data_IF_723171786793
#
_entry.id   IF_723171786793
#
_cell.length_a   1.000
_cell.length_b   1.000
_cell.length_c   1.000
_cell.angle_alpha   90.00
_cell.angle_beta   90.00
_cell.angle_gamma   90.00
#
_symmetry.space_group_name_H-M   'P 1'
#
loop_
_entity.id
_entity.type
_entity.pdbx_description
1 polymer ?
#
# COMPACT_ATOMS: atom_id res chain seq x y z
N UNK A 1 26.27 21.66 -2.73
CA UNK A 1 26.20 21.55 -4.22
C UNK A 1 25.16 21.99 -5.18
N UNK A 2 25.35 23.38 -5.54
CA UNK A 2 23.90 24.09 -5.89
C UNK A 2 23.99 24.02 -7.69
N UNK A 3 23.06 23.83 -8.26
CA UNK A 3 22.93 23.71 -9.90
C UNK A 3 23.05 25.28 -10.16
N UNK A 4 24.01 25.33 -10.98
CA UNK A 4 24.47 26.46 -12.15
C UNK A 4 23.14 26.32 -13.06
N UNK A 5 22.59 28.06 -13.10
CA UNK A 5 21.56 28.26 -14.11
C UNK A 5 22.39 29.18 -15.18
N UNK A 6 22.07 28.82 -16.22
CA UNK A 6 21.89 29.90 -17.76
C UNK A 6 21.62 30.79 -17.68
N UNK A 7 22.28 31.91 -18.49
CA UNK A 7 22.09 33.51 -18.29
C UNK A 7 20.23 33.32 -18.68
N UNK A 8 19.71 32.14 -19.21
CA UNK A 8 17.90 32.25 -19.85
C UNK A 8 17.49 31.57 -19.22
N UNK A 9 18.17 31.08 -17.98
CA UNK A 9 16.78 30.54 -16.47
C UNK A 9 16.83 28.52 -17.09
N UNK A 10 16.82 28.48 -17.96
CA UNK A 10 16.47 26.75 -18.30
C UNK A 10 16.94 26.01 -17.93
N UNK A 11 16.97 24.97 -17.15
CA UNK A 11 17.53 23.50 -16.94
C UNK A 11 17.97 23.11 -17.74
N UNK A 12 19.06 22.76 -18.20
CA UNK A 12 19.75 21.75 -19.38
C UNK A 12 20.02 21.33 -18.46
N UNK A 13 19.51 19.36 -19.14
CA UNK A 13 19.53 18.26 -18.74
C UNK A 13 21.16 17.53 -18.99
N UNK A 14 20.98 16.44 -17.72
CA UNK A 14 22.54 16.25 -17.78
C UNK A 14 23.14 15.52 -18.44
N UNK A 15 23.04 15.32 -19.83
CA UNK A 15 22.88 13.97 -20.94
C UNK A 15 24.26 13.87 -21.57
N UNK A 16 25.28 15.00 -21.41
CA UNK A 16 26.23 15.27 -22.35
C UNK A 16 27.65 15.44 -21.32
N UNK A 17 27.90 14.16 -20.14
CA UNK A 17 29.09 14.25 -19.77
C UNK A 17 29.39 12.94 -19.76
N UNK A 18 29.85 12.19 -20.85
CA UNK A 18 30.75 11.11 -21.21
C UNK A 18 31.68 11.24 -22.08
N UNK A 19 32.88 11.44 -21.64
CA UNK A 19 33.98 12.28 -22.16
C UNK A 19 34.60 11.02 -23.46
N UNK A 20 34.81 12.36 -24.24
CA UNK A 20 35.73 11.86 -25.68
C UNK A 20 36.80 11.29 -25.34
N UNK A 21 36.99 10.05 -24.80
CA UNK A 21 38.39 9.24 -24.25
C UNK A 21 38.94 8.91 -26.15
N UNK A 22 40.15 8.44 -26.43
CA UNK A 22 41.68 8.10 -26.96
C UNK A 22 41.39 8.23 -28.27
N UNK A 23 41.83 9.30 -28.79
CA UNK A 23 42.67 9.39 -30.20
C UNK A 23 44.24 8.73 -29.26
N UNK A 24 44.65 8.10 -30.26
CA UNK A 24 45.92 7.27 -29.86
C UNK A 24 45.68 6.00 -29.34
N UNK A 25 45.49 4.86 -29.49
CA UNK A 25 45.39 3.56 -29.37
C UNK A 25 46.69 2.80 -30.18
N UNK A 26 47.46 2.33 -29.94
CA UNK A 26 48.27 1.63 -30.75
C UNK A 26 47.89 0.13 -31.05
N UNK A 27 48.08 0.07 -32.50
CA UNK A 27 47.99 -1.04 -33.22
C UNK A 27 48.11 -2.55 -32.91
N UNK A 28 47.89 -3.36 -31.66
CA UNK A 28 48.33 -4.46 -31.29
C UNK A 28 47.41 -5.71 -32.71
N UNK A 29 48.50 -6.22 -33.20
CA UNK A 29 48.15 -7.40 -34.15
C UNK A 29 47.09 -8.39 -33.57
N UNK A 30 46.10 -8.66 -33.98
CA UNK A 30 45.13 -9.81 -33.43
C UNK A 30 45.62 -11.09 -33.54
N UNK A 31 45.68 -11.96 -32.50
CA UNK A 31 45.46 -13.35 -32.64
C UNK A 31 44.27 -14.08 -33.47
N UNK A 32 44.65 -15.26 -34.29
CA UNK A 32 43.71 -15.88 -34.67
C UNK A 32 43.06 -16.90 -33.44
N UNK A 33 41.57 -16.47 -34.52
CA UNK A 33 40.22 -16.76 -33.27
C UNK A 33 40.24 -18.50 -33.55
N UNK A 34 40.29 -18.58 -32.17
CA UNK A 34 40.04 -19.94 -32.18
C UNK A 34 38.64 -20.60 -32.27
N UNK A 35 38.00 -21.63 -32.38
CA UNK A 35 36.31 -22.03 -32.45
C UNK A 35 36.17 -21.92 -31.13
N UNK A 36 34.84 -21.28 -30.42
CA UNK A 36 34.85 -20.48 -29.20
C UNK A 36 33.49 -21.11 -28.92
N UNK A 37 33.29 -22.18 -27.78
CA UNK A 37 31.98 -22.77 -27.38
C UNK A 37 31.72 -20.88 -26.56
N UNK A 38 32.84 -20.09 -25.83
CA UNK A 38 32.17 -19.35 -25.29
C UNK A 38 31.48 -18.16 -26.22
N UNK A 39 30.85 -18.60 -27.49
CA UNK A 39 29.95 -17.30 -28.00
C UNK A 39 28.53 -18.28 -27.09
N UNK A 40 28.19 -19.11 -27.06
CA UNK A 40 27.16 -19.84 -26.59
C UNK A 40 26.77 -19.27 -24.97
N UNK A 41 28.04 -19.58 -24.69
CA UNK A 41 28.00 -18.70 -22.75
C UNK A 41 27.36 -17.89 -22.95
N UNK A 42 28.33 -17.08 -24.16
CA UNK A 42 27.94 -15.71 -24.07
C UNK A 42 26.34 -15.27 -23.80
N UNK A 43 25.78 -15.86 -24.83
CA UNK A 43 24.64 -15.77 -25.12
C UNK A 43 23.42 -16.27 -24.61
N UNK A 44 23.66 -17.34 -23.61
CA UNK A 44 22.89 -17.73 -22.94
C UNK A 44 23.30 -16.97 -21.14
N UNK A 45 24.03 -16.41 -20.86
CA UNK A 45 24.27 -15.27 -19.94
C UNK A 45 23.74 -14.11 -19.89
N UNK A 46 23.71 -13.43 -21.58
CA UNK A 46 23.13 -12.19 -21.85
C UNK A 46 21.57 -12.38 -21.52
N UNK A 47 21.25 -13.70 -21.71
CA UNK A 47 19.76 -14.18 -21.39
C UNK A 47 18.98 -14.12 -20.12
N UNK A 48 20.23 -14.44 -19.37
CA UNK A 48 19.97 -14.39 -17.72
C UNK A 48 19.84 -13.29 -17.51
N UNK A 49 21.02 -12.02 -17.85
CA UNK A 49 21.26 -10.90 -17.43
C UNK A 49 20.09 -10.29 -18.00
N UNK A 50 19.53 -10.11 -19.07
CA UNK A 50 18.09 -9.96 -19.59
C UNK A 50 17.12 -9.95 -19.28
N UNK A 51 16.96 -11.45 -18.37
CA UNK A 51 15.14 -11.42 -18.09
C UNK A 51 15.76 -11.03 -16.26
N UNK A 52 16.92 -10.70 -15.45
CA UNK A 52 16.95 -10.12 -14.40
C UNK A 52 17.11 -8.80 -14.52
N UNK A 53 17.48 -8.26 -15.73
CA UNK A 53 16.90 -6.33 -16.21
C UNK A 53 15.43 -6.36 -16.15
N UNK A 54 14.72 -7.20 -17.29
CA UNK A 54 13.07 -7.07 -17.12
C UNK A 54 12.58 -7.41 -15.91
N UNK A 55 12.76 -8.41 -14.87
CA UNK A 55 12.38 -8.39 -13.64
C UNK A 55 12.34 -7.77 -12.42
N UNK A 56 14.02 -6.48 -12.80
CA UNK A 56 13.74 -5.75 -12.42
C UNK A 56 13.12 -4.26 -12.18
N UNK A 57 12.96 -4.43 -13.38
CA UNK A 57 12.26 -3.40 -14.54
C UNK A 57 10.91 -3.01 -14.00
N UNK A 58 10.06 -4.70 -13.62
CA UNK A 58 8.82 -4.73 -13.39
C UNK A 58 8.18 -4.71 -12.39
N UNK A 59 9.96 -5.22 -11.35
CA UNK A 59 9.63 -5.03 -9.71
C UNK A 59 9.41 -3.41 -9.31
N UNK A 60 10.23 -2.70 -10.37
CA UNK A 60 10.51 -1.47 -9.69
C UNK A 60 9.19 -0.90 -10.47
N UNK A 61 8.43 -1.01 -11.46
CA UNK A 61 7.19 -0.39 -11.98
C UNK A 61 6.55 -1.20 -10.63
N UNK A 62 6.41 -2.07 -10.29
CA UNK A 62 5.49 -2.31 -9.28
C UNK A 62 5.97 -1.53 -7.97
N UNK A 63 7.01 -1.32 -7.15
CA UNK A 63 7.49 -1.23 -6.45
C UNK A 63 6.94 0.33 -6.47
N UNK A 64 7.34 1.23 -7.77
CA UNK A 64 6.76 2.64 -7.76
C UNK A 64 5.17 2.65 -8.08
N UNK A 65 4.44 1.98 -8.29
CA UNK A 65 3.56 1.98 -8.37
C UNK A 65 2.42 2.00 -7.14
N UNK A 66 3.25 1.00 -5.95
CA UNK A 66 2.24 0.90 -4.84
C UNK A 66 3.18 2.16 -3.97
N UNK A 67 4.40 2.53 -4.24
CA UNK A 67 4.75 4.12 -3.30
C UNK A 67 3.93 5.06 -3.48
N UNK A 68 3.48 5.38 -4.87
CA UNK A 68 2.44 6.19 -5.55
C UNK A 68 0.68 5.79 -4.58
N UNK A 69 0.36 4.35 -4.64
CA UNK A 69 -0.88 4.31 -3.91
C UNK A 69 -1.09 4.60 -2.35
N UNK A 70 0.02 4.08 -1.90
CA UNK A 70 0.18 4.48 -0.45
C UNK A 70 0.54 5.78 0.08
N UNK A 71 1.37 6.66 -0.66
CA UNK A 71 1.07 8.13 -0.80
C UNK A 71 0.07 8.82 -0.57
N UNK A 72 -0.66 8.61 -1.65
CA UNK A 72 -2.45 8.90 -1.94
C UNK A 72 -2.83 8.32 -0.74
N UNK A 73 -2.90 6.89 -0.51
CA UNK A 73 -3.61 6.49 1.01
C UNK A 73 -3.40 7.52 2.07
N UNK A 74 -1.85 7.60 2.27
CA UNK A 74 -1.89 8.68 3.39
C UNK A 74 -2.06 10.07 3.27
N UNK A 75 -2.42 10.54 2.63
CA UNK A 75 -2.63 11.98 2.05
C UNK A 75 -4.05 12.22 2.31
N UNK A 76 -4.77 11.06 1.69
CA UNK A 76 -6.59 11.18 2.03
C UNK A 76 -6.64 10.08 3.38
N UNK A 77 -6.19 9.53 4.28
CA UNK A 77 -6.33 9.11 4.76
C UNK A 77 -6.32 9.91 6.11
N UNK A 78 -7.60 10.02 6.91
CA UNK A 78 -7.64 11.12 8.07
C UNK A 78 -6.90 10.32 9.19
N UNK A 79 -5.99 10.74 9.93
CA UNK A 79 -5.57 10.26 11.03
C UNK A 79 -6.10 11.44 12.48
N UNK A 80 -6.51 10.32 13.37
CA UNK A 80 -6.80 11.04 14.80
C UNK A 80 -5.15 11.81 15.85
N UNK A 81 -6.21 12.77 15.82
CA UNK A 81 -4.74 13.51 16.38
C UNK A 81 -4.84 13.04 18.01
N UNK A 82 -5.93 12.74 19.05
CA UNK A 82 -5.77 12.23 19.94
C UNK A 82 -6.61 10.90 19.99
N UNK A 83 -6.73 9.57 20.59
CA UNK A 83 -6.54 8.38 20.91
C UNK A 83 -8.46 8.96 21.33
N UNK A 84 -8.62 9.97 22.26
CA UNK A 84 -10.01 10.09 22.58
C UNK A 84 -10.77 11.04 21.87
N UNK A 85 -10.64 11.47 20.45
CA UNK A 85 -11.75 11.84 19.29
C UNK A 85 -11.52 10.27 18.63
N UNK A 86 -10.66 9.61 18.88
CA UNK A 86 -11.37 8.05 17.92
C UNK A 86 -12.43 7.45 18.79
N UNK A 87 -12.05 7.16 20.12
CA UNK A 87 -13.47 6.58 21.13
C UNK A 87 -14.62 7.28 20.73
N UNK A 88 -14.82 8.57 20.92
CA UNK A 88 -15.58 9.27 21.00
C UNK A 88 -16.85 9.22 19.43
N UNK A 89 -15.87 9.22 18.03
CA UNK A 89 -16.10 8.46 17.02
C UNK A 89 -17.21 7.69 17.29
N UNK A 90 -16.42 6.60 17.81
CA UNK A 90 -16.74 5.26 17.98
C UNK A 90 -18.02 5.24 18.76
N UNK A 91 -17.90 5.42 19.82
CA UNK A 91 -18.96 5.90 20.73
C UNK A 91 -20.77 6.85 20.27
N UNK A 92 -20.25 7.66 18.84
CA UNK A 92 -21.14 8.33 18.32
C UNK A 92 -21.73 7.21 17.29
N UNK A 93 -20.77 6.49 16.86
CA UNK A 93 -21.17 5.07 16.12
C UNK A 93 -22.22 4.53 16.30
N UNK A 94 -22.19 4.26 17.97
CA UNK A 94 -22.83 2.84 18.59
C UNK A 94 -24.24 3.90 19.02
N UNK A 95 -23.93 5.07 19.36
CA UNK A 95 -25.45 5.98 19.47
C UNK A 95 -25.84 6.62 18.50
N UNK A 96 -26.48 5.94 17.32
CA UNK A 96 -27.32 6.28 16.44
C UNK A 96 -29.02 6.53 16.71
N UNK A 97 -29.46 7.55 16.64
CA UNK A 97 -30.94 7.29 16.63
C UNK A 97 -31.52 6.30 16.68
N UNK A 98 -31.61 5.13 15.33
CA UNK A 98 -32.35 4.27 15.27
C UNK A 98 -32.29 3.35 16.32
N UNK A 99 -31.00 3.02 16.89
CA UNK A 99 -30.71 2.61 18.31
C UNK A 99 -31.94 3.09 19.57
N UNK A 100 -31.66 4.60 19.98
CA UNK A 100 -32.62 5.11 20.57
C UNK A 100 -34.04 4.88 20.60
N UNK A 101 -34.89 5.03 19.28
CA UNK A 101 -36.03 5.11 19.08
C UNK A 101 -36.65 3.51 19.10
N UNK A 102 -35.73 2.78 18.59
CA UNK A 102 -36.46 1.15 18.71
C UNK A 102 -36.54 0.90 20.02
N UNK A 103 -35.37 1.05 20.82
CA UNK A 103 -35.56 0.32 22.49
C UNK A 103 -37.14 0.64 22.86
N UNK A 104 -37.55 1.77 23.06
CA UNK A 104 -38.67 2.70 23.21
C UNK A 104 -40.06 1.18 23.34
N UNK A 105 -39.65 1.05 21.77
CA UNK A 105 -40.63 0.25 21.66
C UNK A 105 -40.76 -0.90 21.93
N UNK A 106 -39.68 -1.48 21.53
CA UNK A 106 -39.17 -2.75 22.20
C UNK A 106 -39.48 -3.11 23.89
N UNK A 107 -38.84 -2.51 24.42
CA UNK A 107 -39.11 -2.31 26.34
C UNK A 107 -40.33 -2.03 26.27
N UNK A 108 -41.54 -1.35 26.03
CA UNK A 108 -43.04 -1.27 26.05
C UNK A 108 -43.40 -2.65 26.26
N UNK A 109 -43.47 -3.47 24.94
CA UNK A 109 -43.35 -4.78 24.06
C UNK A 109 -43.12 -6.30 25.32
N UNK A 110 -41.77 -5.75 25.85
CA UNK A 110 -41.03 -7.09 26.25
C UNK A 110 -41.10 -7.31 27.92
N UNK A 111 -42.12 -6.46 28.57
CA UNK A 111 -42.45 -6.50 29.85
C UNK A 111 -41.77 -5.33 30.53
N UNK A 112 -41.24 -3.85 29.92
CA UNK A 112 -40.85 -2.88 30.72
C UNK A 112 -39.54 -2.80 31.04
N UNK A 113 -39.07 -2.06 32.16
CA UNK A 113 -37.32 -2.10 32.09
C UNK A 113 -36.83 -2.99 32.64
N UNK A 114 -37.75 -4.29 32.98
CA UNK A 114 -36.78 -5.75 33.21
C UNK A 114 -35.79 -6.14 31.58
N UNK A 115 -36.45 -5.67 30.71
CA UNK A 115 -35.90 -6.50 29.45
C UNK A 115 -34.37 -5.75 29.31
N UNK A 116 -34.26 -4.48 30.16
CA UNK A 116 -32.97 -3.86 29.84
C UNK A 116 -32.02 -4.37 30.50
N UNK A 117 -32.06 -5.42 31.38
CA UNK A 117 -31.15 -6.54 31.79
C UNK A 117 -30.23 -7.03 31.18
N UNK A 118 -30.87 -7.93 29.96
CA UNK A 118 -30.71 -8.80 28.97
C UNK A 118 -29.84 -8.18 27.66
N UNK A 119 -30.46 -7.00 27.51
CA UNK A 119 -30.30 -6.09 26.10
C UNK A 119 -28.71 -5.14 26.45
N UNK A 120 -28.31 -4.63 27.92
CA UNK A 120 -27.07 -4.50 28.21
C UNK A 120 -26.08 -5.42 28.62
N UNK A 121 -26.55 -6.92 28.85
CA UNK A 121 -25.69 -8.12 29.02
C UNK A 121 -25.03 -8.17 27.33
N UNK A 122 -26.14 -8.60 26.60
CA UNK A 122 -25.83 -8.87 25.22
C UNK A 122 -24.99 -7.37 24.69
N UNK A 123 -25.21 -5.94 24.97
CA UNK A 123 -24.44 -4.93 24.38
C UNK A 123 -23.14 -5.15 24.35
N UNK A 124 -22.72 -5.51 25.71
CA UNK A 124 -21.40 -5.68 27.04
C UNK A 124 -20.69 -6.84 25.76
N UNK A 125 -21.51 -8.00 25.60
CA UNK A 125 -20.91 -9.36 25.60
C UNK A 125 -20.90 -9.58 23.87
N UNK A 126 -21.40 -9.14 23.66
CA UNK A 126 -21.58 -8.96 21.60
C UNK A 126 -21.10 -8.01 21.18
N UNK A 127 -21.49 -6.07 21.69
CA UNK A 127 -20.96 -5.37 21.22
C UNK A 127 -19.38 -5.00 21.14
N UNK A 128 -18.74 -5.08 22.22
CA UNK A 128 -17.89 -4.62 22.81
C UNK A 128 -16.29 -5.44 22.17
N UNK A 129 -17.05 -7.27 22.31
CA UNK A 129 -15.69 -8.10 21.63
C UNK A 129 -15.81 -7.47 19.76
N UNK A 130 -17.22 -6.77 19.14
CA UNK A 130 -17.34 -6.96 17.99
C UNK A 130 -16.37 -5.76 17.50
N UNK A 131 -16.60 -4.74 18.14
CA UNK A 131 -15.78 -3.13 18.02
C UNK A 131 -14.20 -3.46 18.45
N UNK A 132 -14.32 -4.47 19.26
CA UNK A 132 -12.62 -4.11 19.76
C UNK A 132 -12.19 -5.19 18.37
N UNK A 133 -13.08 -5.96 17.92
CA UNK A 133 -12.26 -7.07 16.84
C UNK A 133 -12.14 -6.25 15.24
N UNK A 134 -12.89 -5.04 15.13
CA UNK A 134 -13.65 -4.32 13.85
C UNK A 134 -11.91 -2.83 14.36
N UNK A 135 -11.93 -2.94 14.94
CA UNK A 135 -10.50 -1.49 15.52
C UNK A 135 -9.49 -2.69 15.34
N UNK A 136 -9.52 -3.15 15.57
CA UNK A 136 -8.17 -4.37 15.69
C UNK A 136 -7.75 -4.57 14.37
N UNK A 137 -8.69 -5.19 13.73
CA UNK A 137 -8.46 -5.36 12.19
C UNK A 137 -8.45 -4.31 11.23
N UNK A 138 -8.93 -3.12 11.56
CA UNK A 138 -8.59 -1.81 10.30
C UNK A 138 -7.07 -1.34 11.00
N UNK A 139 -6.93 -1.44 11.67
CA UNK A 139 -5.72 -0.72 12.23
C UNK A 139 -4.74 -1.87 12.02
N UNK A 140 -4.21 -3.01 12.27
CA UNK A 140 -3.52 -3.83 11.28
C UNK A 140 -3.53 -3.90 9.94
N UNK A 141 -5.07 -3.84 9.61
CA UNK A 141 -4.82 -3.81 7.83
C UNK A 141 -4.41 -2.53 7.04
N UNK A 142 -5.02 -1.56 8.00
CA UNK A 142 -4.95 0.12 7.47
C UNK A 142 -5.80 -0.21 5.84
N UNK A 143 -6.43 -0.83 5.57
CA UNK A 143 -7.32 -0.97 4.62
C UNK A 143 -8.63 -0.72 4.68
N UNK A 144 -9.36 -0.30 3.52
CA UNK A 144 -10.52 -0.44 3.69
C UNK A 144 -11.64 -1.39 3.97
N UNK A 145 -12.26 -1.66 4.13
CA UNK A 145 -12.90 -2.88 5.04
C UNK A 145 -13.24 -3.55 3.87
N UNK A 146 -13.97 -3.29 2.51
CA UNK A 146 -13.94 -4.16 1.31
C UNK A 146 -12.85 -4.97 0.44
N UNK A 147 -11.39 -3.90 1.02
CA UNK A 147 -10.51 -4.66 0.09
C UNK A 147 -9.93 -5.33 1.36
N UNK A 148 -10.17 -5.00 2.57
CA UNK A 148 -9.44 -6.47 4.02
C UNK A 148 -10.67 -7.40 3.20
N UNK A 149 -11.78 -7.64 3.14
CA UNK A 149 -12.50 -8.95 2.75
C UNK A 149 -12.34 -9.90 1.62
N UNK A 150 -12.11 -8.97 1.11
CA UNK A 150 -10.92 -9.98 -0.53
C UNK A 150 -9.85 -10.45 -0.04
N UNK A 151 -8.92 -9.59 0.78
CA UNK A 151 -7.83 -10.11 1.18
C UNK A 151 -8.02 -11.34 2.47
N UNK A 152 -8.59 -11.45 3.18
CA UNK A 152 -8.78 -12.31 4.32
C UNK A 152 -9.83 -13.76 3.95
N UNK A 153 -10.39 -13.21 3.00
CA UNK A 153 -11.31 -14.77 1.89
C UNK A 153 -11.07 -14.18 0.58
N UNK A 154 -10.64 -14.42 -0.67
CA UNK A 154 -11.30 -13.97 -2.05
C UNK A 154 -13.00 -14.30 -2.09
N UNK A 155 -13.33 -15.40 -1.33
CA UNK A 155 -14.72 -15.40 -1.55
C UNK A 155 -15.86 -14.60 -1.32
N UNK A 156 -15.22 -13.61 0.06
CA UNK A 156 -16.29 -12.33 0.15
C UNK A 156 -16.09 -11.37 -0.62
N UNK A 157 -15.28 -11.56 -2.00
CA UNK A 157 -14.39 -9.74 -2.39
C UNK A 157 -15.78 -9.17 -3.38
N UNK A 158 -17.19 -9.68 -3.19
CA UNK A 158 -18.29 -9.04 -3.73
C UNK A 158 -17.41 -8.80 -5.21
N UNK A 159 -17.97 -10.03 -6.08
CA UNK A 159 -17.19 -9.83 -7.79
C UNK A 159 -18.51 -8.63 -8.53
#
# INVERSE_FOLDING_TARGET
MHPAKNEDGIFIEKQELLPKKKKNMAFFPAKPKEKDNRSERYENVGKYVEEEIEIQSFAGIYDYSMERIRQQFTHTAFRFTNRADHIFIILSLIVTLNNILRFPIICSESGGILFLIPYVLCLIFITIPIIYLENAIGQYSSLPSMQLFYHLCPGFGGT
#
